data_IF_960846573467
#
_entry.id   IF_960846573467
#
_cell.length_a   1.000
_cell.length_b   1.000
_cell.length_c   1.000
_cell.angle_alpha   90.00
_cell.angle_beta   90.00
_cell.angle_gamma   90.00
#
_symmetry.space_group_name_H-M   'P 1'
#
loop_
_entity.id
_entity.type
_entity.pdbx_description
1 polymer ?
#
# COMPACT_ATOMS: atom_id res chain seq x y z
N UNK A 1 -3.48 -48.38 -17.58
CA UNK A 1 -3.01 -47.75 -17.98
C UNK A 1 -2.88 -46.94 -17.63
N UNK A 2 -3.36 -46.82 -17.48
CA UNK A 2 -2.75 -46.57 -17.87
C UNK A 2 -2.69 -45.84 -17.46
N UNK A 3 -2.97 -45.91 -17.88
CA UNK A 3 -2.46 -45.48 -18.18
C UNK A 3 -2.02 -44.64 -17.86
N UNK A 4 -3.02 -45.37 -18.13
CA UNK A 4 -2.22 -44.73 -18.55
C UNK A 4 -1.84 -43.76 -18.52
N UNK A 5 -2.21 -44.71 -18.51
CA UNK A 5 -1.76 -43.93 -18.59
C UNK A 5 -1.43 -43.63 -18.56
N UNK A 6 -1.80 -43.50 -18.85
CA UNK A 6 -1.11 -43.32 -19.62
C UNK A 6 -1.26 -42.52 -19.27
N UNK A 7 -1.07 -42.07 -19.64
CA UNK A 7 -0.95 -41.61 -19.65
C UNK A 7 -0.02 -41.31 -20.11
N UNK A 8 -0.03 -41.45 -20.60
CA UNK A 8 0.83 -41.17 -20.78
C UNK A 8 0.94 -40.53 -21.18
N UNK A 9 0.54 -40.35 -20.20
CA UNK A 9 1.33 -39.43 -20.79
C UNK A 9 2.21 -39.53 -20.70
N UNK A 10 2.16 -38.84 -21.00
CA UNK A 10 2.51 -39.51 -20.74
C UNK A 10 3.69 -39.51 -21.00
N UNK A 11 3.75 -40.75 -21.00
CA UNK A 11 4.64 -40.62 -20.87
C UNK A 11 5.28 -39.40 -21.09
N UNK A 12 5.02 -39.07 -21.71
CA UNK A 12 6.16 -37.49 -22.59
C UNK A 12 5.16 -36.81 -20.97
N UNK A 13 4.72 -37.30 -20.35
CA UNK A 13 4.12 -36.27 -19.32
C UNK A 13 5.18 -35.64 -18.21
N UNK A 14 5.53 -34.50 -18.71
CA UNK A 14 6.59 -33.92 -18.39
C UNK A 14 6.33 -33.85 -16.50
N UNK A 15 7.19 -33.73 -15.61
CA UNK A 15 7.09 -32.59 -14.43
C UNK A 15 6.03 -31.62 -14.58
N UNK A 16 5.49 -31.70 -13.56
CA UNK A 16 4.49 -30.11 -13.02
C UNK A 16 5.45 -29.05 -13.34
N UNK A 17 5.19 -27.88 -14.26
CA UNK A 17 5.64 -26.69 -14.13
C UNK A 17 6.89 -26.36 -12.91
N UNK A 18 5.58 -26.39 -11.85
CA UNK A 18 6.31 -25.94 -10.67
C UNK A 18 7.89 -26.72 -10.16
N UNK A 19 7.68 -28.20 -10.97
CA UNK A 19 9.32 -28.73 -10.42
C UNK A 19 10.20 -28.73 -11.32
N UNK A 20 10.10 -27.71 -12.72
CA UNK A 20 11.08 -27.13 -13.45
C UNK A 20 12.41 -25.94 -12.86
N UNK A 21 13.37 -26.25 -13.17
CA UNK A 21 14.13 -25.41 -12.86
C UNK A 21 13.73 -24.18 -13.75
N UNK A 22 13.88 -22.69 -13.08
CA UNK A 22 12.94 -21.28 -13.53
C UNK A 22 13.71 -21.21 -14.89
N UNK A 23 15.28 -21.55 -15.11
CA UNK A 23 15.70 -21.34 -16.71
C UNK A 23 15.17 -22.34 -17.71
N UNK A 24 14.72 -23.02 -17.44
CA UNK A 24 13.84 -23.86 -18.70
C UNK A 24 12.59 -23.65 -18.91
N UNK A 25 11.81 -22.91 -18.22
CA UNK A 25 10.33 -22.29 -18.34
C UNK A 25 10.29 -21.19 -18.95
N UNK A 26 9.64 -21.39 -19.73
CA UNK A 26 9.50 -20.06 -20.52
C UNK A 26 7.93 -18.81 -20.11
N UNK A 27 7.64 -17.71 -20.56
CA UNK A 27 6.58 -17.05 -20.17
C UNK A 27 5.54 -17.28 -20.69
N UNK A 28 5.36 -17.45 -21.69
CA UNK A 28 3.90 -18.44 -22.07
C UNK A 28 3.74 -19.71 -21.62
N UNK A 29 4.48 -20.52 -20.89
CA UNK A 29 4.43 -21.88 -20.06
C UNK A 29 4.01 -21.22 -18.77
N UNK A 30 4.50 -20.40 -17.88
CA UNK A 30 3.85 -19.68 -17.18
C UNK A 30 2.43 -19.00 -17.05
N UNK A 31 2.20 -18.56 -18.33
CA UNK A 31 0.82 -18.18 -18.72
C UNK A 31 -0.33 -18.80 -18.42
N UNK A 32 0.05 -19.93 -19.49
CA UNK A 32 -0.02 -21.04 -20.02
C UNK A 32 -1.14 -21.89 -18.62
N UNK A 33 -0.03 -22.09 -17.69
CA UNK A 33 -0.24 -22.69 -16.32
C UNK A 33 -1.23 -22.06 -15.34
N UNK A 34 -1.13 -21.04 -15.41
CA UNK A 34 -1.52 -19.86 -14.68
C UNK A 34 -3.03 -20.03 -14.98
N UNK A 35 -3.29 -19.83 -16.48
CA UNK A 35 -4.48 -19.80 -16.64
C UNK A 35 -5.74 -21.23 -16.56
N UNK A 36 -4.46 -22.44 -16.98
CA UNK A 36 -5.32 -23.16 -16.84
C UNK A 36 -5.31 -23.83 -15.27
N UNK A 37 -4.71 -23.90 -14.08
CA UNK A 37 -4.81 -23.81 -13.22
C UNK A 37 -5.85 -23.09 -12.14
N UNK A 38 -5.39 -21.61 -12.61
CA UNK A 38 -6.72 -21.17 -11.89
C UNK A 38 -7.71 -20.29 -12.58
N UNK A 39 -7.90 -20.63 -13.81
CA UNK A 39 -9.02 -20.49 -14.32
C UNK A 39 -9.26 -19.11 -14.76
N UNK A 40 -8.33 -18.68 -14.67
CA UNK A 40 -8.28 -16.86 -14.90
C UNK A 40 -7.56 -16.42 -15.75
N UNK A 41 -8.29 -16.13 -17.00
CA UNK A 41 -7.90 -15.46 -17.99
C UNK A 41 -7.40 -13.88 -18.37
N UNK A 42 -7.10 -13.36 -17.43
CA UNK A 42 -6.66 -12.42 -17.25
C UNK A 42 -5.26 -12.63 -16.93
N UNK A 43 -4.26 -12.49 -17.67
CA UNK A 43 -2.72 -12.86 -17.53
C UNK A 43 -2.21 -12.07 -16.08
N UNK A 44 -1.48 -12.65 -15.53
CA UNK A 44 -1.03 -12.29 -14.27
C UNK A 44 0.27 -11.07 -14.88
N UNK A 45 0.54 -10.18 -13.49
CA UNK A 45 1.31 -9.00 -14.04
C UNK A 45 2.45 -10.17 -14.03
N UNK A 46 3.35 -10.40 -13.14
CA UNK A 46 4.44 -11.02 -13.11
C UNK A 46 4.30 -12.25 -12.26
N UNK A 47 5.39 -13.39 -12.03
CA UNK A 47 5.44 -14.52 -11.08
C UNK A 47 6.63 -14.59 -10.29
N UNK A 48 6.76 -15.80 -9.38
CA UNK A 48 8.42 -16.42 -8.91
C UNK A 48 8.14 -17.40 -8.88
N UNK A 49 9.17 -17.70 -9.62
CA UNK A 49 9.58 -19.39 -9.72
C UNK A 49 9.83 -19.37 -7.97
N UNK A 50 9.84 -20.31 -7.19
CA UNK A 50 10.45 -21.13 -6.10
C UNK A 50 11.19 -22.15 -5.97
N UNK A 51 12.55 -22.32 -6.27
CA UNK A 51 13.01 -23.70 -6.55
C UNK A 51 14.32 -23.44 -5.62
N UNK A 52 13.69 -24.32 -4.63
CA UNK A 52 14.85 -24.57 -3.67
C UNK A 52 15.27 -25.99 -2.82
N UNK A 53 16.16 -26.25 -2.76
CA UNK A 53 16.61 -27.72 -2.64
C UNK A 53 17.15 -27.71 -1.38
N UNK A 54 17.43 -26.90 -0.52
CA UNK A 54 18.57 -27.01 0.71
C UNK A 54 18.14 -25.16 1.34
N UNK A 55 17.94 -24.83 2.38
CA UNK A 55 17.82 -26.12 3.66
C UNK A 55 17.14 -27.19 3.61
N UNK A 56 16.17 -26.54 2.98
CA UNK A 56 14.76 -27.54 2.68
C UNK A 56 14.04 -27.62 1.28
N UNK A 57 13.12 -28.69 1.28
CA UNK A 57 12.86 -28.50 -0.44
C UNK A 57 11.35 -27.87 -0.66
N UNK A 58 11.55 -27.32 -1.43
CA UNK A 58 10.10 -26.35 -1.58
C UNK A 58 10.41 -25.72 -3.02
N UNK A 59 9.28 -26.20 -3.62
CA UNK A 59 8.96 -25.22 -5.02
C UNK A 59 7.95 -24.77 -4.95
N UNK A 60 7.81 -24.00 -5.82
CA UNK A 60 6.43 -23.40 -6.54
C UNK A 60 6.68 -22.51 -7.56
N UNK A 61 5.02 -21.50 -7.82
CA UNK A 61 5.23 -20.74 -8.44
C UNK A 61 4.07 -19.76 -7.68
N UNK A 62 4.84 -18.11 -7.50
CA UNK A 62 3.41 -16.92 -6.73
C UNK A 62 2.95 -16.26 -7.96
N UNK A 63 1.78 -16.49 -8.50
CA UNK A 63 1.38 -15.05 -9.24
C UNK A 63 1.13 -13.95 -8.48
N UNK A 64 1.40 -12.98 -9.15
CA UNK A 64 0.55 -12.09 -8.62
C UNK A 64 -0.76 -11.20 -9.61
N UNK A 65 -1.69 -11.78 -9.54
CA UNK A 65 -2.44 -11.34 -10.40
C UNK A 65 -3.31 -9.38 -10.09
N UNK A 66 -4.06 -9.65 -11.15
CA UNK A 66 -4.31 -8.20 -12.08
C UNK A 66 -5.60 -8.11 -10.95
N UNK A 67 -5.48 -7.16 -10.28
CA UNK A 67 -7.04 -6.82 -9.02
C UNK A 67 -7.57 -6.14 -9.43
N UNK A 68 -8.56 -6.63 -10.00
CA UNK A 68 -10.21 -5.47 -9.88
C UNK A 68 -11.08 -5.08 -8.46
N UNK A 69 -9.97 -4.57 -7.70
CA UNK A 69 -11.03 -4.31 -6.51
C UNK A 69 -12.24 -3.62 -6.51
N UNK A 70 -12.45 -3.13 -7.30
CA UNK A 70 -14.16 -2.63 -7.30
C UNK A 70 -15.29 -3.55 -7.28
N UNK A 71 -15.19 -4.88 -8.17
CA UNK A 71 -16.15 -6.08 -8.55
C UNK A 71 -15.39 -6.97 -8.16
N UNK A 72 -13.99 -7.62 -8.14
CA UNK A 72 -13.49 -8.89 -7.21
C UNK A 72 -13.16 -8.86 -6.17
N UNK A 73 -13.03 -9.64 -5.40
CA UNK A 73 -13.20 -9.80 -4.27
C UNK A 73 -11.07 -10.31 -4.07
N UNK A 74 -10.42 -9.60 -2.85
CA UNK A 74 -9.28 -9.48 -3.26
C UNK A 74 -8.99 -11.21 -2.00
N UNK A 75 -9.41 -12.32 -2.94
CA UNK A 75 -9.04 -13.31 -2.68
C UNK A 75 -7.93 -14.13 -3.21
N UNK A 76 -6.79 -14.82 -3.15
CA UNK A 76 -6.39 -15.49 -3.96
C UNK A 76 -6.43 -16.92 -3.79
N UNK A 77 -5.37 -17.93 -4.07
CA UNK A 77 -5.68 -19.29 -3.99
C UNK A 77 -4.08 -19.79 -4.32
N UNK A 78 -3.72 -20.37 -2.93
CA UNK A 78 -2.35 -20.90 -2.77
C UNK A 78 -2.79 -22.06 -3.12
N UNK A 79 -2.42 -23.04 -3.70
CA UNK A 79 -2.67 -24.69 -3.75
C UNK A 79 -1.09 -25.50 -2.88
N UNK A 80 -1.22 -25.97 -1.94
CA UNK A 80 -0.46 -26.76 -1.24
C UNK A 80 -0.42 -28.33 -1.54
N UNK A 81 0.63 -28.72 -2.18
CA UNK A 81 1.01 -30.23 -2.75
C UNK A 81 2.27 -30.33 -1.84
N UNK A 82 2.18 -31.84 -1.36
CA UNK A 82 3.44 -32.35 -0.88
C UNK A 82 3.83 -33.42 -1.92
N UNK A 83 5.17 -33.65 -2.38
CA UNK A 83 5.79 -34.10 -3.13
C UNK A 83 4.73 -34.55 -4.55
N UNK A 84 4.54 -33.34 -5.09
CA UNK A 84 3.33 -33.30 -6.22
C UNK A 84 2.15 -34.09 -5.94
N UNK A 85 1.71 -34.16 -4.67
CA UNK A 85 0.10 -34.55 -4.32
C UNK A 85 -0.69 -33.34 -3.82
N UNK A 86 -1.70 -32.97 -4.37
CA UNK A 86 -2.39 -32.10 -4.12
C UNK A 86 -2.76 -32.33 -2.49
N UNK A 87 -2.85 -31.08 -1.97
CA UNK A 87 -3.53 -31.33 0.01
C UNK A 87 -4.65 -30.10 0.48
N UNK A 88 -4.29 -29.44 -0.17
CA UNK A 88 -5.42 -28.34 0.35
C UNK A 88 -5.21 -26.75 -0.36
N UNK A 89 -6.17 -26.07 -0.28
CA UNK A 89 -5.79 -24.49 -0.80
C UNK A 89 -5.77 -23.69 0.62
N UNK A 90 -5.37 -23.01 0.35
CA UNK A 90 -4.83 -21.62 1.42
C UNK A 90 -5.35 -22.25 2.93
N UNK A 91 -3.77 -22.93 2.96
CA UNK A 91 -3.61 -23.33 4.57
C UNK A 91 -2.88 -22.14 5.30
N UNK A 92 -3.34 -21.57 5.87
CA UNK A 92 -3.23 -20.17 6.76
C UNK A 92 -1.88 -21.09 7.39
N UNK A 93 -1.81 -22.12 8.44
CA UNK A 93 -1.10 -22.70 9.39
C UNK A 93 0.44 -22.82 8.52
N UNK A 94 0.69 -22.54 7.34
CA UNK A 94 1.81 -22.64 6.35
C UNK A 94 1.93 -21.77 5.52
N UNK A 95 0.77 -20.94 5.28
CA UNK A 95 0.91 -19.86 4.38
C UNK A 95 0.65 -18.60 4.65
N UNK A 96 1.37 -17.59 5.17
CA UNK A 96 1.64 -16.49 5.78
C UNK A 96 -0.07 -15.49 5.03
N UNK A 97 -1.11 -15.34 5.98
CA UNK A 97 -1.81 -14.32 5.53
C UNK A 97 -2.33 -13.98 4.36
N UNK A 98 -1.21 -12.70 4.58
CA UNK A 98 -1.39 -11.83 3.79
C UNK A 98 -0.60 -12.55 2.00
N UNK A 99 -0.34 -13.58 2.69
CA UNK A 99 0.07 -14.16 0.84
C UNK A 99 -0.99 -15.20 0.42
N UNK A 100 -2.19 -15.41 1.02
CA UNK A 100 -2.94 -15.63 0.32
C UNK A 100 -3.61 -14.69 -0.74
N UNK A 101 -3.80 -13.33 -0.74
CA UNK A 101 -4.25 -12.32 -1.77
C UNK A 101 -3.40 -13.47 -3.25
N UNK A 102 -2.55 -13.78 -3.11
CA UNK A 102 -1.63 -14.16 -4.56
C UNK A 102 -2.61 -15.22 -5.24
N UNK A 103 -1.83 -16.10 -6.25
CA UNK A 103 -2.48 -17.26 -6.48
C UNK A 103 -1.13 -17.71 -7.01
N UNK A 104 -1.17 -19.03 -6.80
CA UNK A 104 -0.01 -20.15 -6.65
C UNK A 104 0.08 -21.31 -6.49
N UNK A 105 1.16 -22.38 -6.46
CA UNK A 105 1.67 -23.32 -5.27
C UNK A 105 2.33 -23.32 -5.27
N UNK A 106 2.58 -24.02 -4.28
CA UNK A 106 3.51 -24.19 -3.34
C UNK A 106 3.63 -25.64 -2.83
N UNK A 107 4.94 -26.58 -3.02
CA UNK A 107 5.02 -27.90 -3.09
C UNK A 107 6.28 -28.04 -2.32
N UNK A 108 6.14 -28.58 -1.00
CA UNK A 108 6.79 -28.75 0.11
C UNK A 108 6.98 -30.27 0.50
N UNK A 109 8.22 -31.27 0.42
CA UNK A 109 7.75 -32.71 0.55
C UNK A 109 8.16 -32.25 1.96
N UNK A 110 9.00 -31.94 2.38
CA UNK A 110 8.87 -32.08 3.98
C UNK A 110 8.23 -31.48 5.16
N UNK A 111 7.19 -31.06 4.32
CA UNK A 111 5.84 -30.59 5.65
C UNK A 111 5.29 -31.68 6.38
N UNK A 112 5.43 -31.35 7.86
CA UNK A 112 4.78 -32.44 8.71
C UNK A 112 3.21 -32.29 8.47
N UNK A 113 2.64 -33.26 7.76
CA UNK A 113 0.99 -33.29 7.19
C UNK A 113 0.62 -34.58 8.36
N UNK A 114 1.26 -35.04 9.24
CA UNK A 114 -0.13 -35.79 9.59
C UNK A 114 -0.10 -35.24 11.51
N UNK A 115 0.32 -34.08 11.95
CA UNK A 115 0.00 -33.39 12.65
C UNK A 115 -1.57 -32.58 12.11
N UNK A 116 -1.79 -32.17 13.66
CA UNK A 116 -2.82 -30.83 13.61
C UNK A 116 -2.63 -29.87 13.05
N UNK A 117 -3.97 -29.29 12.41
CA UNK A 117 -3.20 -27.54 12.78
C UNK A 117 -2.58 -26.95 13.50
N UNK A 118 -3.05 -26.84 14.38
CA UNK A 118 -2.15 -26.37 15.58
C UNK A 118 -1.35 -26.38 15.57
N UNK A 119 -0.91 -27.74 15.87
CA UNK A 119 0.97 -28.54 15.82
C UNK A 119 1.64 -27.63 14.35
N UNK A 120 0.87 -27.59 13.11
CA UNK A 120 1.40 -26.98 12.28
C UNK A 120 1.68 -25.37 12.32
N UNK A 121 0.86 -24.79 13.64
CA UNK A 121 0.82 -23.10 13.45
C UNK A 121 2.22 -22.97 14.26
N UNK A 122 2.55 -24.17 14.95
CA UNK A 122 4.01 -23.80 16.17
C UNK A 122 5.08 -24.75 15.80
N UNK A 123 4.90 -24.99 14.73
CA UNK A 123 6.23 -26.02 14.27
C UNK A 123 7.30 -25.06 14.06
N UNK A 124 8.36 -25.28 14.32
CA UNK A 124 9.66 -24.51 13.71
C UNK A 124 10.19 -24.23 12.17
N UNK A 125 10.18 -25.27 12.04
CA UNK A 125 10.20 -25.63 10.30
C UNK A 125 9.24 -25.22 9.71
N UNK A 126 7.88 -25.30 9.68
CA UNK A 126 6.79 -24.60 9.07
C UNK A 126 7.10 -22.40 8.83
N UNK A 127 7.43 -22.02 10.09
CA UNK A 127 8.02 -21.23 10.42
C UNK A 127 8.52 -20.36 9.63
N UNK A 128 10.12 -21.22 9.17
CA UNK A 128 11.24 -21.13 8.53
C UNK A 128 10.74 -21.30 6.79
N UNK A 129 9.70 -22.07 6.82
CA UNK A 129 9.01 -21.95 5.32
C UNK A 129 8.33 -20.88 5.11
N UNK A 130 7.48 -20.22 6.06
CA UNK A 130 6.47 -19.30 5.84
C UNK A 130 7.79 -17.90 5.68
N UNK A 131 8.71 -17.35 6.78
CA UNK A 131 9.80 -16.94 6.55
C UNK A 131 10.48 -16.87 5.23
N UNK A 132 10.87 -17.94 4.50
CA UNK A 132 11.54 -18.16 2.94
C UNK A 132 10.82 -17.80 2.31
N UNK A 133 9.54 -17.75 1.66
CA UNK A 133 8.71 -17.17 1.08
C UNK A 133 8.09 -16.25 1.17
N UNK A 134 8.15 -15.27 2.80
CA UNK A 134 7.99 -14.36 2.61
C UNK A 134 9.01 -13.50 1.97
N UNK A 135 10.51 -13.62 2.25
CA UNK A 135 11.54 -13.02 2.11
C UNK A 135 11.75 -13.12 0.48
N UNK A 136 11.57 -13.92 0.53
CA UNK A 136 11.30 -14.11 -1.67
C UNK A 136 10.21 -13.16 -1.97
N UNK A 137 9.50 -13.37 -2.03
CA UNK A 137 8.46 -12.01 -2.13
C UNK A 137 9.17 -11.05 -2.21
N UNK A 138 9.41 -10.45 -1.10
CA UNK A 138 9.98 -9.16 -0.70
C UNK A 138 10.99 -8.86 -1.51
N UNK A 139 11.94 -9.74 -2.04
CA UNK A 139 13.24 -9.64 -3.01
C UNK A 139 12.64 -9.27 -4.01
N UNK A 140 11.53 -10.10 -4.61
CA UNK A 140 11.15 -10.07 -5.66
C UNK A 140 10.30 -8.62 -6.12
N UNK A 141 9.76 -7.87 -4.99
CA UNK A 141 8.96 -6.64 -5.19
C UNK A 141 10.37 -5.61 -5.06
N UNK A 142 10.91 -5.76 -4.34
CA UNK A 142 12.55 -4.85 -4.05
C UNK A 142 12.98 -4.74 -5.04
N UNK A 143 13.39 -6.18 -6.07
CA UNK A 143 14.68 -5.81 -6.76
C UNK A 143 14.03 -5.16 -8.00
N UNK A 144 12.78 -5.44 -8.13
CA UNK A 144 11.76 -4.93 -9.36
C UNK A 144 11.47 -3.22 -8.93
N UNK A 145 11.93 -2.70 -7.95
CA UNK A 145 11.29 -1.55 -7.33
C UNK A 145 12.71 -0.66 -8.04
N UNK A 146 14.32 -1.45 -7.87
CA UNK A 146 15.54 -1.25 -7.87
C UNK A 146 16.04 -1.22 -9.46
N UNK A 147 15.68 -2.38 -10.25
CA UNK A 147 16.08 -3.02 -11.87
C UNK A 147 15.28 -2.50 -12.37
N UNK A 148 14.00 -2.31 -12.44
CA UNK A 148 12.63 -1.91 -13.26
C UNK A 148 11.62 -0.96 -12.65
N UNK A 149 12.13 0.03 -12.20
CA UNK A 149 11.70 0.97 -11.98
C UNK A 149 9.92 0.85 -12.56
N UNK A 150 9.90 1.11 -13.72
CA UNK A 150 9.29 1.65 -14.65
C UNK A 150 7.97 0.11 -14.63
N UNK A 151 8.18 -0.89 -14.65
CA UNK A 151 7.47 -2.04 -14.46
C UNK A 151 6.66 -1.78 -13.22
N UNK A 152 7.36 -1.63 -12.28
CA UNK A 152 7.01 -1.60 -10.19
C UNK A 152 6.10 -0.23 -10.44
N UNK A 153 6.78 0.89 -11.40
CA UNK A 153 5.47 1.96 -10.99
C UNK A 153 4.12 1.23 -12.02
N UNK A 154 4.32 0.77 -12.93
CA UNK A 154 2.81 0.49 -13.82
C UNK A 154 2.10 -0.65 -13.43
N UNK A 155 2.58 -1.49 -12.06
CA UNK A 155 1.63 -2.42 -11.42
C UNK A 155 1.14 -2.03 -10.38
N UNK A 156 1.79 -0.70 -9.66
CA UNK A 156 1.60 -0.08 -8.07
C UNK A 156 0.28 -0.51 -7.98
N UNK A 157 -0.55 -0.15 -8.79
CA UNK A 157 -2.12 0.07 -8.59
C UNK A 157 -2.48 -0.64 -8.23
N UNK A 158 -1.87 -1.93 -8.86
CA UNK A 158 -2.40 -3.78 -8.55
C UNK A 158 -2.00 -4.50 -7.76
N UNK A 159 -0.43 -3.84 -6.91
CA UNK A 159 0.42 -5.07 -6.26
C UNK A 159 -0.03 -3.71 -4.50
N UNK A 160 -0.21 -2.68 -4.29
CA UNK A 160 -0.32 -1.77 -3.49
C UNK A 160 -0.92 -2.06 -2.67
N UNK A 161 -2.27 -2.87 -2.50
CA UNK A 161 -3.51 -3.67 -1.99
C UNK A 161 -2.25 -4.75 -1.09
N UNK A 162 -1.65 -5.41 -1.81
CA UNK A 162 -1.16 -6.52 -1.44
C UNK A 162 0.49 -6.23 -0.60
N UNK A 163 0.95 -5.00 -1.24
CA UNK A 163 1.93 -4.52 -0.19
C UNK A 163 1.76 -4.19 0.93
N UNK A 164 0.50 -3.42 0.81
CA UNK A 164 0.30 -2.63 2.45
C UNK A 164 -0.30 -3.31 3.29
N UNK A 165 -1.46 -4.35 2.87
CA UNK A 165 -2.26 -5.43 3.64
C UNK A 165 -0.15 -6.18 4.23
N UNK A 166 0.58 -6.65 3.51
CA UNK A 166 1.16 -7.23 4.19
C UNK A 166 2.41 -6.93 5.05
N UNK A 167 2.15 -4.89 4.92
CA UNK A 167 3.18 -4.69 5.76
C UNK A 167 2.42 -4.35 7.33
N UNK A 168 1.19 -3.79 7.05
CA UNK A 168 0.39 -4.07 8.38
C UNK A 168 0.19 -5.55 9.27
N UNK A 169 0.48 -6.49 8.59
CA UNK A 169 0.26 -8.05 8.75
C UNK A 169 1.48 -8.25 9.23
N UNK A 170 2.64 -8.11 9.55
CA UNK A 170 4.04 -9.00 9.13
C UNK A 170 5.17 -7.82 9.20
N UNK A 171 6.02 -7.59 10.33
CA UNK A 171 6.75 -6.80 11.07
C UNK A 171 8.05 -6.90 10.31
N UNK A 172 8.78 -8.16 9.60
CA UNK A 172 9.51 -8.69 8.89
C UNK A 172 9.19 -8.01 7.33
N UNK A 173 8.31 -8.05 6.91
CA UNK A 173 7.68 -7.61 5.60
C UNK A 173 8.03 -6.46 5.21
N UNK A 174 7.04 -5.97 6.36
CA UNK A 174 7.42 -4.44 6.35
C UNK A 174 8.90 -4.03 6.33
N UNK A 175 9.16 -4.39 7.26
CA UNK A 175 11.18 -3.82 7.67
C UNK A 175 11.67 -3.51 6.09
N UNK A 176 11.08 -5.24 5.44
CA UNK A 176 12.15 -5.33 4.11
C UNK A 176 11.46 -4.12 3.01
N UNK A 177 10.15 -3.50 2.90
CA UNK A 177 9.27 -2.78 1.92
C UNK A 177 9.30 -1.90 2.56
N UNK A 178 9.83 -1.41 3.28
CA UNK A 178 9.65 0.50 3.89
C UNK A 178 9.70 1.23 2.89
N UNK A 179 10.75 1.23 2.47
CA UNK A 179 11.75 1.55 1.65
C UNK A 179 11.34 1.98 -0.10
N UNK A 180 10.62 0.96 -0.09
CA UNK A 180 9.75 0.75 -1.91
C UNK A 180 8.33 0.61 -1.87
N UNK A 181 7.56 1.37 -0.74
CA UNK A 181 6.36 1.87 -0.97
C UNK A 181 6.35 3.08 -1.57
N UNK A 182 5.35 2.85 -2.73
CA UNK A 182 5.32 4.22 -3.55
C UNK A 182 3.82 5.30 -3.49
N UNK A 183 4.14 6.27 -3.43
CA UNK A 183 2.45 6.95 -3.40
C UNK A 183 2.46 8.15 -4.71
N UNK A 184 1.52 7.53 -5.35
CA UNK A 184 1.46 8.50 -6.73
C UNK A 184 0.52 10.12 -5.94
N UNK A 185 1.38 10.82 -6.98
CA UNK A 185 0.93 12.19 -6.64
C UNK A 185 -0.14 13.12 -7.33
N UNK A 186 -0.50 14.13 -6.77
CA UNK A 186 -1.63 14.42 -7.64
C UNK A 186 -1.17 14.69 -9.42
N UNK A 187 0.13 14.88 -9.37
CA UNK A 187 0.58 15.43 -10.90
C UNK A 187 1.06 13.87 -11.38
N UNK A 188 0.87 12.79 -11.19
CA UNK A 188 0.94 11.69 -11.56
C UNK A 188 2.46 10.97 -11.04
N UNK A 189 3.41 11.20 -10.30
CA UNK A 189 4.46 11.04 -9.99
C UNK A 189 4.55 10.12 -8.90
N UNK A 190 5.61 9.00 -9.19
CA UNK A 190 5.37 8.59 -8.16
C UNK A 190 7.06 8.54 -6.91
N UNK A 191 6.19 8.52 -5.80
CA UNK A 191 7.38 9.06 -4.83
C UNK A 191 7.52 8.45 -4.07
N UNK A 192 8.56 7.89 -2.91
CA UNK A 192 8.73 7.09 -1.76
C UNK A 192 8.07 7.56 -0.84
N UNK A 193 8.00 7.34 0.51
CA UNK A 193 7.57 7.99 1.80
C UNK A 193 8.60 8.75 2.25
N UNK A 194 9.61 8.65 1.75
CA UNK A 194 11.07 9.55 2.25
C UNK A 194 11.22 10.69 1.47
N UNK A 195 10.44 10.60 0.22
CA UNK A 195 10.53 11.90 -0.79
C UNK A 195 9.50 12.50 -0.79
N UNK A 196 8.10 11.74 -0.23
CA UNK A 196 6.65 12.89 0.67
C UNK A 196 7.37 13.62 1.60
N UNK A 197 7.87 13.06 2.82
CA UNK A 197 8.66 13.57 3.62
C UNK A 197 9.42 14.88 3.26
N UNK A 198 10.39 14.66 2.47
CA UNK A 198 10.90 15.85 2.03
C UNK A 198 10.05 16.79 1.12
N UNK A 199 9.20 16.89 0.50
CA UNK A 199 8.38 17.27 -0.32
C UNK A 199 7.93 18.34 0.54
N UNK A 200 6.94 17.57 2.34
CA UNK A 200 6.42 18.35 2.70
C UNK A 200 6.80 19.34 3.93
N UNK A 201 8.53 18.91 3.84
CA UNK A 201 8.96 19.39 4.83
C UNK A 201 9.16 21.17 5.11
N UNK A 202 8.97 22.03 5.70
CA UNK A 202 8.80 23.46 5.30
C UNK A 202 9.90 23.44 5.66
N UNK A 203 10.98 24.36 4.57
CA UNK A 203 11.94 24.71 4.09
C UNK A 203 12.04 26.34 5.30
N UNK A 204 11.40 26.80 5.77
CA UNK A 204 12.04 27.77 6.68
C UNK A 204 12.55 26.68 8.44
N UNK A 205 12.33 25.71 8.03
CA UNK A 205 12.93 24.73 9.38
C UNK A 205 14.85 24.79 9.32
N UNK A 206 15.14 24.42 7.68
CA UNK A 206 16.47 24.58 7.05
C UNK A 206 16.96 25.54 8.17
N UNK A 207 16.13 27.04 7.45
CA UNK A 207 16.59 28.14 8.02
C UNK A 207 16.95 28.77 9.42
N UNK A 208 15.92 27.97 9.77
CA UNK A 208 15.96 28.66 11.35
C UNK A 208 17.14 27.93 12.10
N UNK A 209 17.11 26.24 11.69
CA UNK A 209 18.15 25.53 12.45
C UNK A 209 19.51 26.30 12.29
N UNK A 210 20.18 27.34 11.36
CA UNK A 210 20.99 27.32 11.17
C UNK A 210 20.86 29.06 12.09
N UNK A 211 20.05 29.17 12.47
CA UNK A 211 19.91 30.82 12.65
C UNK A 211 19.51 30.45 14.53
N UNK A 212 19.23 28.97 14.91
CA UNK A 212 19.10 28.84 16.26
C UNK A 212 20.43 28.25 17.08
N UNK A 213 21.14 27.91 15.85
CA UNK A 213 22.77 27.48 16.49
C UNK A 213 22.98 28.19 17.95
N UNK A 214 23.23 29.44 17.23
CA UNK A 214 23.68 31.00 18.59
C UNK A 214 22.39 31.30 19.40
N UNK A 215 21.68 30.99 19.44
CA UNK A 215 20.43 31.62 19.81
C UNK A 215 20.11 30.32 20.74
N UNK A 216 20.68 29.55 20.52
CA UNK A 216 19.69 27.80 21.33
C UNK A 216 20.55 28.03 22.64
N UNK A 217 21.89 28.37 22.61
CA UNK A 217 22.53 28.77 23.96
C UNK A 217 22.02 29.41 25.14
N UNK A 218 21.57 30.43 24.73
CA UNK A 218 20.73 31.15 25.58
C UNK A 218 19.44 30.65 25.97
N UNK A 219 18.76 30.23 24.90
CA UNK A 219 17.60 29.81 25.43
C UNK A 219 17.28 27.88 26.34
N UNK A 220 18.72 27.23 26.03
CA UNK A 220 18.77 26.21 26.97
C UNK A 220 18.46 26.26 28.00
N UNK A 221 18.67 27.54 29.03
CA UNK A 221 18.40 27.71 29.95
C UNK A 221 17.12 27.72 30.08
N UNK A 222 16.19 28.58 29.57
CA UNK A 222 14.96 28.98 29.40
C UNK A 222 14.02 27.96 28.74
N UNK A 223 14.52 27.34 28.00
CA UNK A 223 13.60 26.57 27.14
C UNK A 223 13.77 24.93 27.33
N UNK A 224 14.11 24.77 28.93
CA UNK A 224 14.00 23.31 28.75
C UNK A 224 12.57 23.10 29.51
N UNK A 225 11.82 24.04 29.27
CA UNK A 225 10.49 23.75 30.02
C UNK A 225 9.76 23.44 28.74
N UNK A 226 9.89 24.14 27.62
CA UNK A 226 9.12 24.35 26.72
C UNK A 226 9.05 22.43 25.94
N UNK A 227 8.11 21.92 26.19
CA UNK A 227 8.02 20.56 26.03
C UNK A 227 7.27 20.46 24.98
N UNK A 228 7.34 21.58 23.99
CA UNK A 228 6.15 21.10 23.16
C UNK A 228 6.86 19.94 21.74
N UNK A 229 5.74 19.14 21.92
CA UNK A 229 5.90 18.32 20.55
C UNK A 229 6.70 18.45 19.33
N UNK A 230 7.74 17.91 19.12
CA UNK A 230 8.26 18.30 17.32
C UNK A 230 6.86 18.21 16.54
N UNK A 231 7.56 19.36 15.71
CA UNK A 231 6.45 19.56 14.21
C UNK A 231 5.85 18.37 13.64
N UNK A 232 5.14 17.92 13.10
CA UNK A 232 5.00 16.59 12.03
C UNK A 232 5.18 17.26 10.84
N UNK A 233 5.68 16.74 9.91
CA UNK A 233 5.18 16.75 9.13
C UNK A 233 3.61 16.22 8.28
N UNK A 234 3.30 16.69 7.63
CA UNK A 234 2.22 16.77 7.46
C UNK A 234 2.07 15.98 5.81
N UNK A 235 1.51 14.99 5.08
CA UNK A 235 1.33 14.47 3.83
C UNK A 235 0.11 14.47 3.69
N UNK A 236 -0.59 15.67 2.83
CA UNK A 236 -2.11 15.33 2.66
C UNK A 236 -2.30 13.94 1.70
N UNK A 237 -3.74 13.52 1.66
CA UNK A 237 -4.16 12.62 0.87
C UNK A 237 -5.53 12.66 -0.07
N UNK A 238 -6.06 12.48 -0.67
CA UNK A 238 -6.71 11.84 -1.34
C UNK A 238 -7.41 11.04 -1.91
N UNK A 239 -8.70 11.03 -1.84
CA UNK A 239 -9.10 9.64 -1.43
C UNK A 239 -10.08 9.30 -2.83
N UNK A 240 -10.65 10.83 -3.80
CA UNK A 240 -11.30 10.61 -4.71
C UNK A 240 -10.94 11.66 -5.22
N UNK A 241 -10.54 11.83 -6.35
CA UNK A 241 -10.20 12.63 -7.49
C UNK A 241 -11.44 13.31 -8.03
N UNK A 242 -12.57 12.94 -8.19
CA UNK A 242 -13.44 13.66 -9.02
C UNK A 242 -14.10 14.97 -7.62
N UNK A 243 -14.78 13.64 -6.83
CA UNK A 243 -15.17 14.59 -5.30
C UNK A 243 -13.77 15.72 -5.04
N UNK A 244 -12.92 15.37 -4.93
CA UNK A 244 -12.17 16.68 -4.27
C UNK A 244 -11.72 17.33 -4.64
N UNK A 245 -11.55 17.15 -6.66
CA UNK A 245 -11.31 18.11 -7.23
C UNK A 245 -10.90 19.35 -6.87
N UNK A 246 -12.07 20.07 -6.46
CA UNK A 246 -11.44 21.24 -6.07
C UNK A 246 -10.69 21.68 -5.06
N UNK A 247 -9.86 21.08 -3.96
CA UNK A 247 -9.28 20.97 -3.30
C UNK A 247 -7.77 20.29 -3.79
N UNK A 248 -7.46 19.51 -4.87
CA UNK A 248 -6.84 19.75 -5.76
C UNK A 248 -6.41 20.37 -6.37
N UNK A 249 -7.36 21.12 -7.05
CA UNK A 249 -6.88 22.50 -7.75
C UNK A 249 -6.26 23.69 -6.58
N UNK A 250 -7.03 23.51 -6.00
CA UNK A 250 -6.43 24.33 -4.70
C UNK A 250 -5.28 24.46 -4.38
N UNK A 251 -5.18 23.06 -4.12
CA UNK A 251 -3.04 22.61 -3.38
C UNK A 251 -2.56 22.71 -4.75
N UNK A 252 -2.76 22.56 -6.27
CA UNK A 252 -1.97 22.90 -7.10
C UNK A 252 -1.57 24.10 -7.05
N UNK A 253 -2.67 25.34 -7.35
CA UNK A 253 -1.99 26.64 -6.97
C UNK A 253 -1.04 27.23 -5.91
N UNK A 254 -1.36 26.27 -4.69
CA UNK A 254 -0.95 27.34 -3.36
C UNK A 254 0.94 26.09 -3.83
N UNK A 255 0.75 25.45 -4.79
CA UNK A 255 2.12 24.93 -4.70
C UNK A 255 2.46 23.55 -3.69
N UNK A 256 1.71 23.16 -3.44
CA UNK A 256 1.37 21.87 -2.45
C UNK A 256 1.22 21.01 -3.36
N UNK A 257 1.71 19.44 -2.88
CA UNK A 257 1.45 18.11 -3.18
C UNK A 257 0.09 17.41 -1.91
N UNK A 258 -0.11 16.13 -3.23
CA UNK A 258 -0.93 15.19 -1.77
C UNK A 258 -0.80 14.07 -3.19
N UNK A 259 -1.26 12.93 -2.09
CA UNK A 259 -0.83 11.85 -2.27
C UNK A 259 -2.24 11.59 -2.55
N UNK A 260 -2.50 10.10 -3.56
CA UNK A 260 -3.91 9.41 -4.01
C UNK A 260 -4.05 8.45 -3.25
N UNK A 261 -4.78 8.09 -2.24
CA UNK A 261 -5.06 6.86 -1.66
C UNK A 261 -6.12 6.18 -2.09
N UNK A 262 -6.56 5.78 -2.66
CA UNK A 262 -7.96 5.14 -2.77
C UNK A 262 -8.58 3.71 -2.68
N UNK A 263 -7.42 3.03 -2.05
CA UNK A 263 -7.50 1.59 -1.69
C UNK A 263 -8.44 1.74 -0.02
N UNK A 264 -9.40 0.82 -0.14
CA UNK A 264 -10.03 0.67 1.50
C UNK A 264 -9.06 0.36 2.01
N UNK A 265 -7.81 -0.43 1.93
CA UNK A 265 -6.26 -0.56 2.96
C UNK A 265 -5.39 0.59 3.40
N UNK A 266 -6.00 2.01 2.65
CA UNK A 266 -4.90 2.67 2.83
C UNK A 266 -5.01 3.57 4.29
N UNK A 267 -6.59 3.59 4.41
CA UNK A 267 -6.85 3.84 6.07
C UNK A 267 -5.67 3.60 6.90
N UNK A 268 -6.35 1.99 6.91
CA UNK A 268 -5.41 1.38 7.91
C UNK A 268 -3.49 1.26 7.94
N UNK A 269 -3.28 1.65 7.05
CA UNK A 269 -1.89 1.67 6.03
C UNK A 269 -1.32 2.84 6.65
N UNK A 270 -1.96 3.87 6.55
CA UNK A 270 -1.47 5.47 7.07
C UNK A 270 -1.83 5.50 8.51
N UNK A 271 -2.28 4.80 9.15
CA UNK A 271 -2.24 4.72 10.44
C UNK A 271 -0.98 4.00 11.18
N UNK A 272 -0.71 2.15 10.60
CA UNK A 272 0.18 1.71 9.94
C UNK A 272 1.78 2.69 10.39
N UNK A 273 1.73 3.53 9.36
CA UNK A 273 3.00 4.27 9.05
C UNK A 273 2.97 5.42 10.36
N UNK A 274 1.52 6.12 10.60
CA UNK A 274 2.48 6.98 11.39
C UNK A 274 3.03 6.71 12.91
N UNK A 275 2.03 5.07 12.78
CA UNK A 275 2.29 4.75 13.91
C UNK A 275 4.41 4.55 14.67
N UNK A 276 4.63 3.90 12.86
CA UNK A 276 5.97 4.01 12.92
C UNK A 276 6.77 4.95 13.10
N UNK A 277 6.17 5.71 12.78
CA UNK A 277 7.31 7.16 12.24
C UNK A 277 6.45 8.07 13.15
N UNK A 278 6.52 8.93 14.75
CA UNK A 278 5.63 9.72 14.54
C UNK A 278 6.11 10.90 14.15
N UNK A 279 6.97 10.99 13.80
CA UNK A 279 7.42 12.73 12.77
C UNK A 279 6.46 12.58 11.68
N UNK A 280 5.41 12.17 11.76
CA UNK A 280 4.80 12.47 9.97
C UNK A 280 3.09 12.09 10.39
N UNK A 281 2.45 12.97 9.92
CA UNK A 281 1.19 12.68 10.23
C UNK A 281 0.44 12.74 8.53
N UNK A 282 -0.58 12.25 8.30
CA UNK A 282 -1.59 12.08 6.91
C UNK A 282 -2.72 12.86 7.24
N UNK A 283 -3.41 13.45 6.43
CA UNK A 283 -4.34 14.61 6.36
C UNK A 283 -5.22 14.46 4.86
N UNK A 284 -6.70 14.13 5.35
CA UNK A 284 -7.01 14.18 4.03
C UNK A 284 -7.40 15.61 3.34
N UNK A 285 -7.20 15.64 2.45
CA UNK A 285 -6.82 16.90 1.12
C UNK A 285 -8.25 17.98 1.60
N UNK A 286 -9.28 17.33 1.87
CA UNK A 286 -10.49 18.29 2.75
C UNK A 286 -10.66 18.52 3.48
N UNK A 287 -9.55 17.53 4.87
CA UNK A 287 -9.97 17.23 5.94
C UNK A 287 -9.87 19.20 7.16
N UNK A 288 -8.81 19.54 7.30
CA UNK A 288 -8.27 20.60 8.25
C UNK A 288 -7.15 21.14 7.49
N UNK A 289 -7.59 21.97 6.63
CA UNK A 289 -6.89 22.67 5.30
C UNK A 289 -5.87 23.92 6.28
N UNK A 290 -6.53 23.98 7.09
CA UNK A 290 -6.80 25.45 7.26
C UNK A 290 -5.26 25.97 8.26
N UNK A 291 -4.85 25.02 8.91
CA UNK A 291 -3.98 25.05 9.69
C UNK A 291 -2.82 24.73 8.92
N UNK A 292 -2.39 24.09 8.04
CA UNK A 292 -1.39 24.37 7.37
C UNK A 292 -1.48 25.58 5.79
N UNK A 293 -2.59 25.96 5.41
CA UNK A 293 -2.95 26.76 4.49
C UNK A 293 -3.28 28.09 5.64
N UNK A 294 -3.39 28.71 6.67
CA UNK A 294 -4.01 29.42 7.18
C UNK A 294 -2.96 30.80 6.96
N UNK A 295 -3.81 31.80 6.49
CA UNK A 295 -2.73 33.31 6.40
C UNK A 295 -2.80 33.66 7.88
N UNK A 296 -2.08 34.63 8.40
CA UNK A 296 -1.86 34.96 9.62
C UNK A 296 -3.30 36.00 10.01
N UNK A 297 -4.05 35.86 9.06
CA UNK A 297 -5.50 37.26 9.36
C UNK A 297 -6.86 36.21 9.09
N UNK A 298 -7.95 36.56 10.38
CA UNK A 298 -8.97 35.81 9.67
C UNK A 298 -9.28 36.09 8.78
N UNK A 299 -10.44 34.83 8.00
CA UNK A 299 -11.03 35.74 6.92
C UNK A 299 -12.46 36.59 7.43
N UNK A 300 -12.60 37.74 6.26
CA UNK A 300 -13.77 38.59 7.19
C UNK A 300 -15.10 37.57 6.69
N UNK A 301 -16.43 37.85 7.30
CA UNK A 301 -17.34 37.40 7.04
C UNK A 301 -18.25 37.13 5.57
N UNK A 302 -17.75 38.25 5.10
CA UNK A 302 -18.17 38.33 3.94
C UNK A 302 -17.79 37.14 2.56
N UNK A 303 -16.48 37.04 2.81
CA UNK A 303 -16.12 35.43 2.19
C UNK A 303 -16.53 34.43 2.72
N UNK A 304 -16.47 34.60 4.18
CA UNK A 304 -17.07 33.32 4.71
C UNK A 304 -18.48 32.99 4.11
N UNK A 305 -19.58 34.05 4.36
CA UNK A 305 -20.64 33.92 3.44
C UNK A 305 -20.72 33.20 1.65
N UNK A 306 -19.79 33.39 1.39
CA UNK A 306 -19.64 33.59 -0.25
C UNK A 306 -19.04 32.15 -0.60
N UNK A 307 -18.23 31.50 0.39
CA UNK A 307 -17.70 30.53 -0.02
C UNK A 307 -18.55 28.85 0.84
N UNK A 308 -19.15 29.57 1.89
CA UNK A 308 -20.57 28.77 2.52
C UNK A 308 -21.45 28.19 1.25
N UNK A 309 -21.60 29.35 0.69
CA UNK A 309 -22.35 29.62 -0.31
C UNK A 309 -21.97 28.47 -1.80
N UNK A 310 -20.83 28.48 -2.32
CA UNK A 310 -20.41 27.95 -3.12
C UNK A 310 -20.36 26.33 -2.91
N UNK A 311 -19.91 25.91 -1.54
CA UNK A 311 -19.66 24.70 -1.30
C UNK A 311 -21.08 24.03 -1.06
N UNK A 312 -22.27 24.66 -0.79
CA UNK A 312 -23.87 24.10 -0.62
C UNK A 312 -24.06 24.12 -2.14
N UNK A 313 -24.05 24.99 -2.99
CA UNK A 313 -24.30 24.77 -4.12
C UNK A 313 -23.38 23.74 -4.65
N UNK A 314 -22.16 23.41 -4.49
CA UNK A 314 -21.23 22.06 -5.12
C UNK A 314 -22.11 20.82 -4.69
N UNK A 315 -22.09 20.92 -3.07
CA UNK A 315 -22.87 19.38 -2.71
C UNK A 315 -24.06 19.51 -2.21
N UNK A 316 -24.77 20.19 -3.27
CA UNK A 316 -26.43 20.26 -3.04
C UNK A 316 -27.06 19.84 -1.75
N UNK A 317 -26.42 20.94 -0.85
CA UNK A 317 -26.65 20.62 0.56
C UNK A 317 -26.44 21.42 1.39
N UNK A 318 -27.84 22.10 1.53
CA UNK A 318 -28.31 23.75 1.97
C UNK A 318 -27.84 24.03 3.82
N UNK A 319 -27.96 22.42 4.51
CA UNK A 319 -27.50 22.68 5.76
C UNK A 319 -26.12 22.27 6.11
N UNK A 320 -25.33 22.69 5.22
CA UNK A 320 -23.65 22.02 5.03
C UNK A 320 -23.35 23.75 5.88
N UNK A 321 -22.37 24.13 6.40
CA UNK A 321 -21.98 24.87 7.35
C UNK A 321 -20.22 24.81 6.63
N UNK A 322 -20.06 25.83 6.03
CA UNK A 322 -18.26 25.96 5.71
C UNK A 322 -17.54 27.35 6.64
N UNK A 323 -16.40 26.46 7.35
CA UNK A 323 -15.71 27.78 7.91
C UNK A 323 -14.85 28.18 7.66
N UNK A 324 -14.41 29.66 7.06
CA UNK A 324 -13.69 29.62 6.52
C UNK A 324 -12.41 30.62 7.31
N UNK A 325 -11.05 30.59 6.99
CA UNK A 325 -10.41 30.82 7.84
C UNK A 325 -9.39 31.34 6.78
N UNK A 326 -8.60 32.12 7.50
CA UNK A 326 -7.93 33.50 5.70
C UNK A 326 -6.52 32.03 5.43
N UNK A 327 -6.46 32.06 4.11
CA UNK A 327 -5.67 30.52 4.09
C UNK A 327 -4.43 31.98 2.86
N UNK A 328 -3.29 30.97 3.18
CA UNK A 328 -2.18 31.76 2.49
C UNK A 328 -2.22 32.30 1.19
N UNK A 329 -2.83 31.41 0.74
CA UNK A 329 -3.05 31.33 -0.60
C UNK A 329 -4.44 31.29 -0.99
N UNK A 330 -4.52 32.12 -1.34
CA UNK A 330 -6.21 32.42 -1.49
C UNK A 330 -7.15 31.46 -2.36
N UNK A 331 -7.06 31.02 -2.19
CA UNK A 331 -7.66 30.25 -2.71
C UNK A 331 -8.79 30.03 -1.93
N UNK A 332 -9.29 30.28 -2.22
CA UNK A 332 -9.92 29.78 -1.58
C UNK A 332 -10.77 28.74 -1.21
N UNK A 333 -10.21 28.43 -0.70
CA UNK A 333 -10.70 27.73 -0.30
C UNK A 333 -10.72 27.28 0.50
N UNK A 334 -11.53 27.21 0.81
CA UNK A 334 -11.64 26.71 1.32
C UNK A 334 -11.99 26.02 2.09
N UNK A 335 -11.78 25.86 2.19
CA UNK A 335 -11.83 24.96 2.02
C UNK A 335 -12.28 24.22 3.18
N UNK A 336 -11.53 24.77 3.69
CA UNK A 336 -11.68 23.97 3.89
C UNK A 336 -12.44 23.07 5.12
N UNK A 337 -12.51 24.12 5.18
CA UNK A 337 -13.18 23.32 6.41
C UNK A 337 -14.39 22.97 5.82
N UNK A 338 -13.98 22.78 5.47
CA UNK A 338 -15.24 22.51 5.16
C UNK A 338 -15.07 20.90 4.57
N UNK A 339 -14.33 20.77 5.05
CA UNK A 339 -14.43 19.95 4.84
C UNK A 339 -15.22 19.04 5.42
N UNK A 340 -15.04 19.56 6.27
CA UNK A 340 -15.75 18.67 6.60
C UNK A 340 -17.11 18.40 6.96
N UNK A 341 -17.08 19.17 6.65
CA UNK A 341 -18.40 19.23 6.25
C UNK A 341 -18.72 18.55 5.02
N UNK A 342 -18.19 18.41 4.59
CA UNK A 342 -18.39 17.96 3.18
C UNK A 342 -18.29 16.72 3.58
N UNK A 343 -18.06 16.19 3.75
CA UNK A 343 -18.18 15.35 4.38
C UNK A 343 -19.32 14.99 4.94
N UNK A 344 -19.54 15.78 5.59
CA UNK A 344 -20.64 15.35 5.69
C UNK A 344 -22.18 15.63 4.83
N UNK A 345 -21.44 15.84 4.66
CA UNK A 345 -22.68 16.00 3.79
C UNK A 345 -22.78 14.64 3.51
N UNK A 346 -22.44 14.44 3.22
CA UNK A 346 -22.25 13.37 2.72
C UNK A 346 -23.22 12.42 3.49
N UNK A 347 -24.07 12.83 4.19
CA UNK A 347 -24.70 12.03 4.55
C UNK A 347 -25.29 10.94 4.51
N UNK A 348 -25.63 11.45 5.93
CA UNK A 348 -26.04 10.21 5.70
C UNK A 348 -27.95 10.09 5.50
N UNK A 349 -27.82 9.15 5.26
CA UNK A 349 -29.25 9.01 5.36
C UNK A 349 -29.41 8.00 5.62
N UNK A 350 -30.09 7.61 6.25
CA UNK A 350 -30.55 6.77 7.10
C UNK A 350 -31.36 6.16 6.86
#
# INVERSE_FOLDING_TARGET
KVKINKRPVSLSDPEPLWMKHPNSCTDEEYKEFYRKVFMDYKEPLFWIHLNMDYPFNLKGILYFPKINTEYDSIEGTIKLYNNQVFIADNIKEVIPEFLLLLKGVIDCPDLPLNVSRSALQNDGFVKKISEYITKKVADKLTGMCKTDRESYEKYWDDISPFIKYGCIKDSKFSDKMNDYILFKNIDGKYLTLKDCIEENRKPEAETKTEETVESTEEKKEDGAKDEKEPEKTTIFYVTDEVQQSQYINMFREAKKDAVILKHNIDSAFISHLEQKDQTIQFKRIDADLTEELRGEEAADEETSKTLTEVFRGALKNDKLEVKVENLKNXXXXXXXXXXXXXXXXXGSEG
#
